data_IF_934631170218
#
_entry.id   IF_934631170218
#
_cell.length_a   1.000
_cell.length_b   1.000
_cell.length_c   1.000
_cell.angle_alpha   90.00
_cell.angle_beta   90.00
_cell.angle_gamma   90.00
#
_symmetry.space_group_name_H-M   'P 1'
#
loop_
_entity.id
_entity.type
_entity.pdbx_description
1 polymer ?
#
# COMPACT_ATOMS: atom_id res chain seq x y z
N UNK A 1 -21.35 -7.93 -5.47
CA UNK A 1 -21.43 -7.64 -6.54
C UNK A 1 -21.59 -6.44 -6.47
N UNK A 2 -20.58 -5.35 -6.84
CA UNK A 2 -20.80 -4.17 -6.56
C UNK A 2 -21.14 -3.37 -8.05
N UNK A 3 -22.25 -2.60 -8.12
CA UNK A 3 -23.41 -2.33 -8.92
C UNK A 3 -22.75 -0.33 -8.68
N UNK A 4 -22.54 0.35 -9.89
CA UNK A 4 -21.91 1.89 -9.67
C UNK A 4 -22.60 2.20 -11.33
N UNK A 5 -22.68 3.42 -10.96
CA UNK A 5 -23.07 4.35 -12.36
C UNK A 5 -21.97 4.89 -12.65
N UNK A 6 -21.51 4.95 -13.87
CA UNK A 6 -19.97 5.69 -14.22
C UNK A 6 -20.53 6.41 -15.27
N UNK A 7 -19.82 7.99 -15.39
CA UNK A 7 -20.51 8.63 -16.82
C UNK A 7 -19.63 7.86 -18.13
N UNK A 8 -20.42 7.71 -19.08
CA UNK A 8 -19.58 7.17 -20.70
C UNK A 8 -18.51 7.10 -20.69
N UNK A 9 -18.11 8.69 -20.57
CA UNK A 9 -16.99 9.11 -21.08
C UNK A 9 -15.71 8.24 -20.66
N UNK A 10 -15.72 8.69 -19.09
CA UNK A 10 -14.73 8.20 -18.12
C UNK A 10 -14.83 6.72 -18.06
N UNK A 11 -15.89 5.38 -18.26
CA UNK A 11 -16.18 4.24 -18.39
C UNK A 11 -14.85 3.87 -19.75
N UNK A 12 -15.11 4.63 -21.10
CA UNK A 12 -14.91 4.57 -21.74
C UNK A 12 -13.11 4.84 -21.48
N UNK A 13 -12.33 5.63 -21.11
CA UNK A 13 -11.50 6.00 -21.40
C UNK A 13 -10.59 4.84 -20.16
N UNK A 14 -11.54 4.72 -19.09
CA UNK A 14 -10.95 3.60 -18.34
C UNK A 14 -10.75 2.14 -18.81
N UNK A 15 -11.96 1.54 -19.75
CA UNK A 15 -11.99 0.39 -20.28
C UNK A 15 -11.11 0.68 -21.46
N UNK A 16 -10.46 1.84 -22.46
CA UNK A 16 -9.05 1.44 -23.27
C UNK A 16 -7.85 1.35 -22.17
N UNK A 17 -8.00 1.99 -21.49
CA UNK A 17 -6.53 2.04 -20.50
C UNK A 17 -6.14 0.60 -19.77
N UNK A 18 -7.58 0.37 -19.43
CA UNK A 18 -7.19 -1.33 -18.54
C UNK A 18 -6.95 -2.23 -19.78
N UNK A 19 -7.47 -2.44 -20.83
CA UNK A 19 -7.46 -2.88 -22.15
C UNK A 19 -5.77 -2.85 -22.49
N UNK A 20 -4.70 -1.68 -22.82
CA UNK A 20 -3.42 -1.25 -22.86
C UNK A 20 -2.82 -1.88 -22.14
N UNK A 21 -2.78 -2.06 -20.68
CA UNK A 21 -2.09 -2.25 -19.34
C UNK A 21 -2.40 -3.71 -19.42
N UNK A 22 -3.33 -4.82 -19.59
CA UNK A 22 -3.64 -5.73 -18.98
C UNK A 22 -3.58 -6.73 -20.32
N UNK A 23 -3.50 -6.22 -21.65
CA UNK A 23 -3.94 -6.87 -22.91
C UNK A 23 -5.97 -6.69 -22.54
N UNK A 24 -5.97 -7.27 -24.32
CA UNK A 24 -7.48 -7.32 -24.89
C UNK A 24 -7.77 -8.89 -24.36
N UNK A 25 -7.93 -9.11 -23.35
CA UNK A 25 -8.22 -10.58 -22.74
C UNK A 25 -9.52 -10.27 -22.20
N UNK A 26 -10.03 -11.64 -22.07
CA UNK A 26 -11.14 -11.67 -20.90
C UNK A 26 -10.99 -11.64 -19.63
N UNK A 27 -11.27 -10.41 -18.63
CA UNK A 27 -10.38 -10.20 -17.00
C UNK A 27 -9.69 -8.95 -17.13
N UNK A 28 -9.33 -8.20 -18.41
CA UNK A 28 -8.74 -7.34 -18.15
C UNK A 28 -8.98 -6.03 -17.20
N UNK A 29 -10.95 -5.96 -17.61
CA UNK A 29 -11.66 -4.47 -16.52
C UNK A 29 -11.48 -4.90 -15.05
N UNK A 30 -11.75 -6.83 -15.04
CA UNK A 30 -11.82 -6.95 -13.84
C UNK A 30 -11.21 -6.83 -12.95
N UNK A 31 -9.51 -6.76 -13.53
CA UNK A 31 -8.26 -6.65 -12.96
C UNK A 31 -8.47 -4.98 -12.64
N UNK A 32 -8.31 -4.40 -13.77
CA UNK A 32 -8.37 -2.90 -13.51
C UNK A 32 -9.25 -2.23 -12.54
N UNK A 33 -10.50 -3.14 -12.29
CA UNK A 33 -11.64 -2.75 -11.00
C UNK A 33 -11.22 -2.91 -9.86
N UNK A 34 -10.41 -3.88 -9.81
CA UNK A 34 -9.48 -4.64 -8.38
C UNK A 34 -8.51 -3.45 -8.13
N UNK A 35 -7.15 -3.20 -9.03
CA UNK A 35 -6.34 -2.09 -9.16
C UNK A 35 -7.09 -0.87 -8.71
N UNK A 36 -7.93 -0.31 -8.90
CA UNK A 36 -8.17 0.94 -8.64
C UNK A 36 -9.27 0.86 -7.13
N UNK A 37 -9.92 -0.57 -6.82
CA UNK A 37 -10.54 -0.21 -5.47
C UNK A 37 -9.68 -0.51 -4.66
N UNK A 38 -8.35 -0.95 -4.40
CA UNK A 38 -6.99 -1.35 -3.72
C UNK A 38 -6.50 -0.05 -3.54
N UNK A 39 -6.06 0.68 -4.63
CA UNK A 39 -5.79 2.12 -4.89
C UNK A 39 -7.05 3.03 -4.23
N UNK A 40 -8.35 3.40 -4.18
CA UNK A 40 -9.12 3.81 -3.46
C UNK A 40 -8.90 3.79 -1.96
N UNK A 41 -8.68 2.45 -1.51
CA UNK A 41 -8.79 2.09 -0.47
C UNK A 41 -7.54 2.51 0.36
N UNK A 42 -6.50 2.21 -0.01
CA UNK A 42 -5.15 2.55 0.48
C UNK A 42 -5.36 4.52 0.71
N UNK A 43 -5.19 4.99 -0.55
CA UNK A 43 -5.71 6.55 -0.79
C UNK A 43 -5.98 7.07 0.60
N UNK A 44 -7.70 6.71 1.16
CA UNK A 44 -8.51 6.87 2.20
C UNK A 44 -7.95 6.41 4.05
N UNK A 45 -7.28 5.16 3.64
CA UNK A 45 -6.40 4.45 4.75
C UNK A 45 -5.51 5.29 5.06
N UNK A 46 -4.52 5.83 4.01
CA UNK A 46 -3.39 6.68 4.19
C UNK A 46 -4.10 7.88 5.12
N UNK A 47 -4.93 8.76 4.55
CA UNK A 47 -5.55 10.18 5.31
C UNK A 47 -5.98 9.69 6.69
N UNK A 48 -6.49 8.17 7.19
CA UNK A 48 -6.95 8.09 8.13
C UNK A 48 -5.36 7.40 9.00
N UNK A 49 -4.15 7.53 8.46
CA UNK A 49 -3.17 7.53 9.45
C UNK A 49 -2.69 8.77 10.01
N UNK A 50 -3.24 9.21 10.77
CA UNK A 50 -2.98 10.71 11.79
C UNK A 50 -2.54 9.76 12.54
N UNK A 51 -1.18 10.14 13.27
CA UNK A 51 -0.61 9.76 14.17
C UNK A 51 -0.72 10.52 15.46
N UNK A 52 -2.74 10.53 15.82
CA UNK A 52 -2.74 11.26 17.27
C UNK A 52 -1.74 10.71 18.81
N UNK A 53 -0.99 12.07 19.01
CA UNK A 53 0.10 11.71 19.84
C UNK A 53 1.48 11.76 19.65
N UNK A 54 2.26 12.13 20.65
CA UNK A 54 3.98 12.05 19.93
C UNK A 54 4.53 11.08 19.11
N UNK A 55 4.96 11.70 18.33
CA UNK A 55 5.58 10.54 17.52
C UNK A 55 6.34 9.12 18.11
N UNK A 56 7.28 9.65 18.90
CA UNK A 56 7.90 8.97 19.72
C UNK A 56 7.23 8.13 20.85
N UNK A 57 6.09 8.39 21.44
CA UNK A 57 5.59 7.61 22.24
C UNK A 57 4.69 6.63 21.55
N UNK A 58 4.35 6.63 20.14
CA UNK A 58 3.52 5.25 19.49
C UNK A 58 4.34 4.88 18.90
N UNK A 59 5.81 5.25 18.67
CA UNK A 59 7.19 4.45 18.31
C UNK A 59 7.13 3.49 19.48
N UNK A 60 7.46 3.73 20.55
CA UNK A 60 7.40 3.34 22.08
C UNK A 60 7.12 2.19 22.27
N UNK A 61 5.59 2.52 21.98
CA UNK A 61 4.42 1.97 22.64
C UNK A 61 4.37 0.75 21.28
N UNK A 62 4.71 0.70 20.20
CA UNK A 62 4.50 -0.50 18.87
C UNK A 62 5.78 -1.09 19.25
N UNK A 63 7.11 -0.84 19.88
CA UNK A 63 8.47 -1.65 20.25
C UNK A 63 7.89 -2.01 21.54
N UNK A 64 7.17 -2.15 22.58
CA UNK A 64 7.32 -2.35 23.82
C UNK A 64 6.75 -3.54 24.14
N UNK A 65 6.00 -4.33 22.80
CA UNK A 65 5.70 -6.08 22.54
C UNK A 65 6.92 -6.45 22.47
N UNK A 66 8.01 -6.07 21.62
CA UNK A 66 8.96 -6.51 21.36
C UNK A 66 10.14 -6.84 22.15
N UNK A 67 10.50 -7.92 22.89
CA UNK A 67 11.40 -8.66 24.05
C UNK A 67 13.28 -8.39 23.35
N UNK A 68 13.11 -6.82 23.17
CA UNK A 68 14.66 -6.41 22.45
C UNK A 68 14.89 -5.34 22.77
N UNK A 69 16.49 -5.14 23.44
CA UNK A 69 16.45 -3.31 23.61
C UNK A 69 17.26 -2.81 22.68
N UNK A 70 16.99 -1.73 22.85
CA UNK A 70 17.55 -0.65 21.98
C UNK A 70 18.73 -1.09 21.20
N UNK A 71 19.69 -1.23 22.05
CA UNK A 71 21.48 -2.10 21.55
C UNK A 71 21.77 -3.16 20.20
N UNK A 72 20.38 -3.89 20.99
CA UNK A 72 20.26 -5.30 20.00
C UNK A 72 19.57 -5.08 18.41
N UNK A 73 18.42 -4.10 18.81
CA UNK A 73 18.06 -3.77 17.67
C UNK A 73 18.98 -2.74 16.82
N UNK A 74 19.98 -1.99 17.39
CA UNK A 74 20.63 -1.24 16.44
C UNK A 74 21.44 -2.28 15.57
N UNK A 75 22.39 -3.36 16.26
CA UNK A 75 23.05 -4.13 15.95
C UNK A 75 22.50 -5.16 14.92
N UNK A 76 21.30 -5.46 14.67
CA UNK A 76 20.69 -6.18 13.91
C UNK A 76 20.08 -5.46 12.67
N UNK A 77 20.32 -4.16 12.53
CA UNK A 77 19.95 -2.73 11.67
C UNK A 77 21.26 -2.92 11.14
N UNK A 78 21.97 -2.37 11.97
CA UNK A 78 23.47 -2.42 11.43
C UNK A 78 23.92 -3.90 9.77
N UNK A 79 23.42 -5.15 10.75
CA UNK A 79 23.92 -6.62 9.87
C UNK A 79 22.71 -6.46 8.44
N UNK A 80 22.30 -6.23 8.85
CA UNK A 80 20.78 -5.73 7.61
C UNK A 80 21.17 -4.78 6.40
N UNK A 81 22.01 -3.64 6.82
CA UNK A 81 22.73 -2.55 5.95
C UNK A 81 23.77 -3.28 5.54
N UNK A 82 24.66 -3.87 6.05
CA UNK A 82 26.29 -4.19 5.70
C UNK A 82 25.37 -5.82 4.89
N UNK A 83 24.75 -6.51 4.93
CA UNK A 83 24.51 -7.30 4.00
C UNK A 83 23.56 -6.88 2.84
N UNK A 84 22.31 -5.53 2.70
CA UNK A 84 22.09 -5.16 1.55
C UNK A 84 23.28 -4.25 0.66
N UNK A 85 24.23 -3.50 1.00
CA UNK A 85 25.20 -2.78 0.57
C UNK A 85 26.33 -4.05 0.04
N UNK A 86 26.25 -5.31 0.28
CA UNK A 86 27.17 -5.92 -0.42
C UNK A 86 26.60 -6.91 -1.45
N UNK A 87 25.29 -6.61 -1.94
CA UNK A 87 24.67 -6.84 -3.29
C UNK A 87 24.88 -6.26 -4.23
#
# INVERSE_FOLDING_TARGET
MIRAKIDDRLELKFRELAMKRFGYSKGAISKAVEEAILMWIKFVERESIVFEGDPVEVIDGILSEIDMDSVELQHKIKDIWVSTAVN
#
